data_IF_620227475212
#
_entry.id   IF_620227475212
#
_cell.length_a   1.000
_cell.length_b   1.000
_cell.length_c   1.000
_cell.angle_alpha   90.00
_cell.angle_beta   90.00
_cell.angle_gamma   90.00
#
_symmetry.space_group_name_H-M   'P 1'
#
loop_
_entity.id
_entity.type
_entity.pdbx_description
1 polymer ?
#
# COMPACT_ATOMS: atom_id res chain seq x y z
N UNK A 1 -5.43 20.38 10.49
CA UNK A 1 -5.24 19.36 11.12
C UNK A 1 -4.45 18.12 10.20
N UNK A 2 -2.99 17.78 10.27
CA UNK A 2 -2.34 16.73 9.90
C UNK A 2 -3.07 15.72 10.13
N UNK A 3 -3.55 14.60 9.38
CA UNK A 3 -3.89 13.35 9.91
C UNK A 3 -3.09 12.74 9.25
N UNK A 4 -1.98 12.04 9.46
CA UNK A 4 -1.21 10.61 9.12
C UNK A 4 -2.05 9.84 8.81
N UNK A 5 -2.37 9.11 7.62
CA UNK A 5 -2.61 7.53 6.96
C UNK A 5 -1.25 6.98 7.29
N UNK A 6 -1.17 5.89 8.16
CA UNK A 6 -0.34 4.82 8.63
C UNK A 6 -1.22 3.90 7.56
N UNK A 7 0.03 3.63 6.38
CA UNK A 7 0.06 2.54 5.52
C UNK A 7 1.48 1.83 6.21
N UNK A 8 1.01 1.15 6.82
CA UNK A 8 1.72 -0.08 6.72
C UNK A 8 2.43 -0.93 5.28
N UNK A 9 3.04 -0.31 4.50
CA UNK A 9 3.42 -1.38 3.70
C UNK A 9 4.86 -2.02 4.39
N UNK A 10 4.51 -3.42 4.09
CA UNK A 10 5.18 -4.25 4.35
C UNK A 10 6.78 -4.36 3.56
N UNK A 11 7.33 -3.41 3.57
CA UNK A 11 8.85 -3.21 2.89
C UNK A 11 9.55 -3.96 3.29
N UNK A 12 10.55 -5.29 3.90
CA UNK A 12 11.19 -6.21 3.95
C UNK A 12 12.50 -5.24 3.42
N UNK A 13 12.91 -4.40 4.32
CA UNK A 13 14.14 -3.76 3.99
C UNK A 13 15.18 -4.15 5.02
N UNK A 14 16.03 -5.55 5.04
CA UNK A 14 16.93 -6.17 5.37
C UNK A 14 17.78 -4.97 6.27
N UNK A 15 18.28 -4.80 7.16
CA UNK A 15 19.58 -3.67 7.28
C UNK A 15 20.43 -4.20 8.44
N UNK A 16 21.20 -5.14 7.64
CA UNK A 16 22.98 -5.75 8.45
C UNK A 16 23.86 -4.66 8.70
N UNK A 17 23.50 -4.15 10.19
CA UNK A 17 24.52 -3.37 10.59
C UNK A 17 25.65 -4.17 11.14
N UNK A 18 27.04 -4.07 10.52
CA UNK A 18 28.28 -4.57 10.71
C UNK A 18 29.28 -3.85 11.44
N UNK A 19 28.98 -3.57 12.52
CA UNK A 19 30.34 -2.94 13.54
C UNK A 19 31.86 -3.49 13.24
N UNK A 20 32.66 -3.14 13.10
CA UNK A 20 33.57 -3.91 12.97
C UNK A 20 34.90 -3.12 14.34
N UNK A 21 35.45 -3.73 14.87
CA UNK A 21 36.42 -3.57 15.70
C UNK A 21 38.01 -3.92 15.41
N UNK A 22 39.00 -3.18 15.50
CA UNK A 22 40.46 -2.74 15.59
C UNK A 22 40.87 -4.77 15.90
N UNK A 23 42.36 -4.91 14.96
CA UNK A 23 43.71 -5.11 15.27
C UNK A 23 44.11 -4.66 13.94
N UNK A 24 45.56 -4.45 14.50
CA UNK A 24 46.68 -3.80 14.14
C UNK A 24 47.67 -4.76 13.24
N UNK A 25 48.73 -4.32 12.88
CA UNK A 25 50.21 -4.65 12.22
C UNK A 25 51.21 -3.74 12.34
N UNK A 26 52.45 -4.06 12.43
CA UNK A 26 53.64 -3.34 12.43
C UNK A 26 54.54 -2.75 11.46
N UNK A 27 55.73 -2.00 11.32
CA UNK A 27 56.04 -1.04 10.55
C UNK A 27 57.33 -2.20 9.92
N UNK A 28 57.64 -1.94 8.78
CA UNK A 28 58.96 -1.98 8.78
C UNK A 28 59.42 -0.72 7.46
N UNK A 29 60.82 -0.19 7.17
CA UNK A 29 60.99 1.08 6.75
C UNK A 29 61.35 1.74 5.21
N UNK A 30 61.00 2.80 5.02
CA UNK A 30 61.54 3.43 3.95
C UNK A 30 62.75 3.10 3.22
N UNK A 31 62.55 3.73 1.69
CA UNK A 31 63.53 4.02 1.27
C UNK A 31 62.83 4.60 0.33
N UNK A 32 63.60 6.37 0.08
CA UNK A 32 63.40 7.73 -0.65
C UNK A 32 63.01 7.45 -1.95
N UNK A 33 62.22 7.96 -2.66
CA UNK A 33 62.30 8.57 -4.23
C UNK A 33 60.97 9.05 -4.85
N UNK A 34 60.85 10.43 -4.87
CA UNK A 34 59.78 11.18 -4.95
C UNK A 34 59.71 11.48 -6.54
N UNK A 35 59.09 10.59 -7.54
CA UNK A 35 58.19 11.49 -8.59
C UNK A 35 56.86 11.03 -8.50
N UNK A 36 55.91 11.67 -8.76
CA UNK A 36 54.97 11.64 -8.62
C UNK A 36 54.02 11.23 -9.95
N UNK A 37 52.94 10.16 -10.30
CA UNK A 37 51.85 9.88 -10.87
C UNK A 37 50.53 9.79 -10.14
N UNK A 38 49.18 10.68 -10.52
CA UNK A 38 48.05 10.53 -10.36
C UNK A 38 47.28 9.74 -10.31
N UNK A 39 46.91 9.52 -9.22
CA UNK A 39 46.20 8.03 -9.56
C UNK A 39 44.56 8.20 -9.20
N UNK A 40 44.36 7.57 -10.51
CA UNK A 40 43.06 7.01 -10.93
C UNK A 40 43.26 5.24 -11.12
N UNK A 41 43.44 4.40 -10.13
CA UNK A 41 43.05 3.16 -9.86
C UNK A 41 41.83 2.87 -9.45
N UNK A 42 40.57 3.26 -9.80
CA UNK A 42 39.36 2.52 -8.75
C UNK A 42 39.59 1.18 -9.18
N UNK A 43 38.96 0.29 -8.57
CA UNK A 43 39.21 -1.22 -7.90
C UNK A 43 37.95 -1.46 -8.58
N UNK A 44 37.77 -2.17 -9.78
CA UNK A 44 37.03 -2.75 -10.23
C UNK A 44 36.54 -3.91 -9.32
N UNK A 45 35.07 -3.82 -8.56
CA UNK A 45 34.25 -5.26 -8.20
C UNK A 45 32.90 -4.35 -8.48
N UNK A 46 32.28 -4.38 -9.50
CA UNK A 46 30.64 -4.16 -9.71
C UNK A 46 30.28 -5.64 -9.36
N UNK A 47 30.18 -5.87 -7.98
CA UNK A 47 29.18 -7.27 -7.45
C UNK A 47 27.98 -6.74 -7.90
N UNK A 48 27.25 -6.99 -9.40
CA UNK A 48 25.96 -7.14 -9.61
C UNK A 48 25.68 -8.34 -9.11
N UNK A 49 25.37 -8.44 -7.80
CA UNK A 49 24.52 -9.37 -6.87
C UNK A 49 23.55 -8.97 -7.76
N UNK A 50 23.01 -10.70 -9.22
CA UNK A 50 21.61 -10.36 -9.76
C UNK A 50 21.09 -11.36 -8.74
N UNK A 51 20.40 -10.24 -7.76
CA UNK A 51 19.21 -11.00 -7.59
C UNK A 51 18.08 -11.49 -8.40
N UNK A 52 18.24 -12.64 -8.74
CA UNK A 52 17.19 -13.58 -9.33
C UNK A 52 15.67 -13.33 -8.85
N UNK A 53 15.17 -11.86 -9.20
CA UNK A 53 14.04 -11.24 -8.23
C UNK A 53 13.44 -12.47 -7.94
N UNK A 54 12.40 -12.48 -7.20
CA UNK A 54 11.62 -13.06 -6.54
C UNK A 54 10.57 -11.65 -7.21
N UNK A 55 9.66 -12.01 -8.01
CA UNK A 55 8.80 -10.89 -8.73
C UNK A 55 7.91 -10.67 -7.30
N UNK A 56 7.06 -9.60 -7.08
CA UNK A 56 6.34 -8.81 -5.70
C UNK A 56 5.09 -10.01 -6.61
N UNK A 57 4.63 -11.04 -5.70
CA UNK A 57 3.72 -11.76 -6.61
C UNK A 57 2.30 -10.89 -5.83
N UNK A 58 2.11 -10.86 -4.70
CA UNK A 58 0.98 -10.37 -4.01
C UNK A 58 1.67 -8.57 -3.51
N UNK A 59 0.41 -7.62 -3.48
CA UNK A 59 0.76 -6.18 -2.84
C UNK A 59 -0.21 -6.00 -2.11
N UNK A 60 -0.56 -5.91 -1.05
CA UNK A 60 -1.74 -5.91 0.08
C UNK A 60 -1.39 -4.31 0.78
N UNK A 61 -2.61 -3.60 0.83
CA UNK A 61 -2.80 -2.32 1.05
C UNK A 61 -3.96 -2.60 2.37
N UNK A 62 -3.25 -2.42 3.27
CA UNK A 62 -4.66 -2.37 4.70
C UNK A 62 -5.12 -1.07 4.84
N UNK A 63 -6.15 -0.56 4.82
CA UNK A 63 -6.46 1.01 5.05
C UNK A 63 -6.57 0.84 6.75
N UNK A 64 -5.91 1.70 7.67
CA UNK A 64 -6.45 1.70 8.90
C UNK A 64 -6.90 3.20 8.84
N UNK A 65 -7.96 3.75 10.18
CA UNK A 65 -9.20 4.61 10.05
C UNK A 65 -9.04 5.83 11.03
N UNK A 66 -8.94 6.97 10.79
CA UNK A 66 -9.31 7.95 12.04
C UNK A 66 -8.28 8.11 13.01
N UNK A 67 -6.85 7.73 13.01
CA UNK A 67 -5.99 7.75 14.54
C UNK A 67 -4.34 8.53 13.31
N UNK A 68 -3.83 9.80 14.04
CA UNK A 68 -3.13 10.65 13.63
C UNK A 68 -1.73 9.75 13.83
N UNK A 69 -0.59 10.58 13.07
CA UNK A 69 0.75 9.74 13.57
C UNK A 69 0.92 9.67 14.47
N UNK A 70 1.15 10.66 15.64
CA UNK A 70 1.72 10.86 16.75
C UNK A 70 0.56 9.76 18.05
N UNK A 71 -0.63 9.12 17.69
CA UNK A 71 -1.70 8.34 18.39
C UNK A 71 -1.07 7.07 18.01
N UNK A 72 -0.30 6.60 17.12
CA UNK A 72 -0.49 5.22 16.73
C UNK A 72 0.91 5.13 17.20
N UNK A 73 2.26 5.96 16.63
CA UNK A 73 3.79 5.79 16.83
C UNK A 73 4.20 5.68 18.23
N UNK A 74 4.92 5.09 18.64
CA UNK A 74 5.28 5.00 20.58
C UNK A 74 4.06 4.50 21.04
N UNK A 75 2.65 4.79 20.40
CA UNK A 75 1.76 4.54 21.21
C UNK A 75 1.14 3.15 22.38
N UNK A 76 1.28 2.72 23.55
CA UNK A 76 0.98 1.53 24.08
C UNK A 76 -0.51 1.37 23.15
N UNK A 77 -1.70 1.69 23.12
CA UNK A 77 -2.90 1.46 22.47
C UNK A 77 -2.63 0.91 20.78
N UNK A 78 -1.51 0.84 20.48
CA UNK A 78 -1.25 0.56 18.67
C UNK A 78 -0.07 -0.63 18.64
N UNK A 79 -0.35 -1.54 19.70
CA UNK A 79 0.88 -2.47 19.92
C UNK A 79 1.29 -3.16 19.03
N UNK A 80 0.22 -3.58 18.33
CA UNK A 80 0.91 -4.46 17.00
C UNK A 80 1.25 -3.63 15.95
N UNK A 81 0.96 -2.50 15.27
CA UNK A 81 1.46 -1.42 14.48
C UNK A 81 2.65 -1.30 15.05
N UNK A 82 2.93 -0.87 16.57
CA UNK A 82 4.35 -0.60 16.80
C UNK A 82 5.33 -1.61 16.91
N UNK A 83 4.72 -3.05 16.64
CA UNK A 83 5.53 -4.08 16.66
C UNK A 83 5.97 -4.37 14.39
N UNK A 84 4.72 -4.15 14.32
CA UNK A 84 5.30 -3.83 12.46
C UNK A 84 6.48 -3.04 12.49
N UNK A 85 6.12 -1.40 12.84
CA UNK A 85 6.80 -0.56 12.83
C UNK A 85 8.75 -0.68 13.02
N UNK A 86 8.99 -1.62 14.04
CA UNK A 86 10.17 -1.98 14.68
C UNK A 86 10.95 -3.32 13.70
N UNK A 87 9.83 -4.07 13.52
CA UNK A 87 10.29 -5.02 12.08
C UNK A 87 10.47 -4.34 11.02
N UNK A 88 9.53 -4.25 10.47
CA UNK A 88 9.71 -3.37 9.06
C UNK A 88 10.07 -2.15 8.98
N UNK A 89 9.72 -1.24 7.62
CA UNK A 89 9.46 0.21 7.24
C UNK A 89 8.45 1.05 7.48
N UNK A 90 8.48 2.22 8.28
CA UNK A 90 7.98 2.99 8.66
C UNK A 90 8.08 3.91 7.48
N UNK A 91 6.73 4.51 6.50
CA UNK A 91 6.66 5.93 5.67
C UNK A 91 6.25 6.49 6.66
N UNK A 92 7.43 7.63 7.08
CA UNK A 92 7.23 8.58 8.58
C UNK A 92 6.25 9.81 7.54
N UNK A 93 6.85 9.76 6.61
CA UNK A 93 6.50 11.26 5.75
C UNK A 93 5.24 10.98 4.73
N UNK A 94 4.41 10.15 4.86
CA UNK A 94 2.98 9.91 4.78
C UNK A 94 1.72 10.66 5.19
N UNK A 95 1.11 11.58 3.64
CA UNK A 95 0.21 12.05 4.27
C UNK A 95 -1.06 12.01 3.83
N UNK A 96 -1.66 12.94 4.29
CA UNK A 96 -3.25 12.45 3.85
C UNK A 96 -3.29 13.49 2.43
N UNK A 97 -3.92 13.20 1.59
CA UNK A 97 -4.01 14.14 0.44
C UNK A 97 -5.15 15.35 0.59
N UNK A 98 -6.18 15.36 1.21
CA UNK A 98 -7.38 16.17 1.57
C UNK A 98 -8.52 15.47 2.92
N UNK A 99 -9.35 16.20 3.23
CA UNK A 99 -10.50 16.12 3.99
C UNK A 99 -11.76 16.26 3.63
N UNK A 100 -12.81 15.49 3.79
CA UNK A 100 -12.79 14.03 4.55
C UNK A 100 -12.22 13.12 3.99
N UNK A 101 -12.39 12.17 4.65
CA UNK A 101 -11.73 10.32 4.29
C UNK A 101 -11.97 10.14 2.76
N UNK A 102 -13.41 10.50 2.11
CA UNK A 102 -13.53 9.93 0.78
C UNK A 102 -12.67 10.37 -0.32
N UNK A 103 -12.05 11.60 -0.18
CA UNK A 103 -10.89 12.34 -1.22
C UNK A 103 -9.80 11.34 -1.25
N UNK A 104 -9.37 10.79 -0.18
CA UNK A 104 -8.40 10.24 0.36
C UNK A 104 -8.28 8.53 -0.46
N UNK A 105 -9.56 8.45 -0.50
CA UNK A 105 -10.09 7.00 -0.92
C UNK A 105 -9.97 6.85 -2.50
N UNK A 106 -10.56 7.67 -2.92
CA UNK A 106 -10.63 7.98 -4.68
C UNK A 106 -9.05 8.33 -5.01
N UNK A 107 -8.36 8.93 -4.01
CA UNK A 107 -6.86 9.12 -4.84
C UNK A 107 -5.93 8.01 -4.67
N UNK A 108 -6.52 7.11 -3.83
CA UNK A 108 -6.05 5.68 -3.69
C UNK A 108 -5.60 5.06 -4.53
N UNK A 109 -6.73 4.77 -5.61
CA UNK A 109 -7.26 4.02 -6.55
C UNK A 109 -7.04 4.37 -8.15
N UNK A 110 -7.67 5.71 -7.67
CA UNK A 110 -7.43 6.97 -8.97
C UNK A 110 -6.30 7.84 -9.60
N UNK A 111 -5.31 8.06 -8.30
CA UNK A 111 -4.33 8.89 -8.80
C UNK A 111 -4.36 10.48 -8.03
N UNK A 112 -5.46 10.99 -8.04
CA UNK A 112 -6.08 11.98 -7.98
C UNK A 112 -7.03 12.04 -7.57
N UNK A 113 -7.85 13.35 -7.12
CA UNK A 113 -9.37 13.21 -5.95
C UNK A 113 -10.26 13.39 -6.45
N UNK A 114 -10.04 14.10 -8.11
CA UNK A 114 -11.28 13.83 -9.07
C UNK A 114 -12.14 15.17 -8.75
N UNK A 115 -11.60 15.63 -8.37
CA UNK A 115 -11.91 17.17 -7.59
C UNK A 115 -13.08 16.92 -6.38
N UNK A 116 -13.33 15.10 -6.16
CA UNK A 116 -14.07 15.10 -4.66
C UNK A 116 -13.69 15.81 -3.69
N UNK A 117 -14.23 16.72 -2.56
CA UNK A 117 -13.80 17.64 -1.63
C UNK A 117 -14.34 17.55 -0.46
N UNK A 118 -15.78 16.51 -0.60
CA UNK A 118 -16.60 15.93 0.69
C UNK A 118 -17.40 14.36 0.69
N UNK A 119 -17.30 14.78 1.16
CA UNK A 119 -18.20 13.16 1.34
C UNK A 119 -19.52 13.13 0.93
N UNK A 120 -19.63 11.79 -0.08
CA UNK A 120 -21.17 11.56 -1.16
C UNK A 120 -21.24 10.47 -1.28
N UNK A 121 -22.13 9.91 -1.52
CA UNK A 121 -22.53 8.64 -1.71
C UNK A 121 -22.76 8.32 -3.18
N UNK A 122 -22.27 6.48 -3.64
CA UNK A 122 -21.76 6.63 -4.67
C UNK A 122 -23.29 6.90 -5.74
N UNK A 123 -24.10 6.72 -5.42
CA UNK A 123 -25.12 7.64 -6.66
C UNK A 123 -25.79 8.81 -6.57
N UNK A 124 -24.50 9.72 -5.78
CA UNK A 124 -24.28 11.26 -6.09
C UNK A 124 -23.12 11.56 -6.56
N UNK A 125 -22.14 10.69 -7.14
CA UNK A 125 -21.32 11.37 -7.22
C UNK A 125 -20.56 9.70 -7.61
N UNK A 126 -20.60 9.50 -9.49
CA UNK A 126 -19.57 8.74 -9.72
C UNK A 126 -18.79 8.95 -10.81
N UNK A 127 -17.99 8.18 -11.41
CA UNK A 127 -16.76 8.52 -11.84
C UNK A 127 -16.44 7.72 -13.03
N UNK A 128 -16.71 8.00 -14.90
CA UNK A 128 -16.22 7.38 -15.91
C UNK A 128 -14.77 6.73 -15.49
N UNK A 129 -14.18 7.09 -15.45
CA UNK A 129 -12.75 6.73 -15.27
C UNK A 129 -12.68 5.51 -15.29
N UNK A 130 -10.94 5.31 -15.34
CA UNK A 130 -10.31 4.03 -15.02
C UNK A 130 -9.62 4.59 -13.37
N UNK A 131 -9.75 3.14 -13.19
CA UNK A 131 -8.88 3.09 -11.78
C UNK A 131 -7.65 2.18 -11.64
N UNK A 132 -6.29 2.25 -11.21
CA UNK A 132 -5.37 1.35 -11.25
C UNK A 132 -5.77 -0.37 -11.60
N UNK A 133 -7.31 -0.53 -11.88
CA UNK A 133 -7.81 -2.01 -12.19
C UNK A 133 -7.22 -2.00 -13.56
N UNK A 134 -7.80 -0.67 -14.57
CA UNK A 134 -7.60 -1.26 -15.79
C UNK A 134 -5.97 -1.74 -15.94
N UNK A 135 -4.71 -0.97 -15.05
CA UNK A 135 -3.47 -2.02 -15.48
C UNK A 135 -3.70 -3.34 -14.69
N UNK A 136 -4.30 -3.46 -14.09
CA UNK A 136 -4.37 -4.77 -13.76
C UNK A 136 -5.18 -5.61 -14.45
N UNK A 137 -5.78 -5.32 -15.15
CA UNK A 137 -6.76 -5.94 -16.33
C UNK A 137 -5.40 -6.21 -17.25
N UNK A 138 -5.05 -4.85 -18.10
CA UNK A 138 -4.32 -5.16 -18.86
C UNK A 138 -3.32 -6.28 -19.05
N UNK A 139 -2.78 -6.45 -17.79
CA UNK A 139 -1.48 -7.15 -17.91
C UNK A 139 -1.97 -8.39 -17.05
N UNK A 140 -3.32 -8.90 -16.92
CA UNK A 140 -3.46 -10.06 -16.69
C UNK A 140 -3.65 -10.71 -14.96
N UNK A 141 -3.66 -9.28 -14.32
CA UNK A 141 -3.00 -9.52 -12.67
C UNK A 141 -4.50 -9.31 -11.68
N UNK A 142 -4.72 -10.41 -11.06
CA UNK A 142 -5.82 -10.23 -10.01
C UNK A 142 -5.45 -9.62 -9.34
N UNK A 143 -6.80 -8.84 -9.08
CA UNK A 143 -6.63 -7.61 -7.84
C UNK A 143 -8.15 -7.81 -7.06
N UNK A 144 -8.73 -7.85 -5.57
CA UNK A 144 -9.75 -7.16 -4.88
C UNK A 144 -9.62 -6.60 -4.09
N UNK A 145 -10.60 -5.72 -3.85
CA UNK A 145 -11.28 -5.26 -2.09
C UNK A 145 -11.60 -6.03 -1.36
N UNK A 146 -11.29 -6.33 -0.37
CA UNK A 146 -12.00 -6.25 0.49
C UNK A 146 -12.45 -5.36 1.91
N UNK A 147 -13.69 -5.62 2.05
CA UNK A 147 -14.74 -4.23 3.07
C UNK A 147 -14.58 -5.14 4.52
N UNK A 148 -14.52 -4.70 4.93
CA UNK A 148 -15.08 -4.66 6.48
C UNK A 148 -16.44 -4.83 6.55
N UNK A 149 -17.15 -5.88 7.03
CA UNK A 149 -18.79 -5.60 7.56
C UNK A 149 -19.57 -5.22 6.43
N UNK A 150 -19.09 -5.66 4.90
CA UNK A 150 -19.65 -5.47 3.59
C UNK A 150 -21.55 -6.25 3.53
N UNK A 151 -21.85 -6.16 3.26
CA UNK A 151 -23.41 -7.02 3.43
C UNK A 151 -23.27 -8.13 2.26
N UNK A 152 -23.04 -7.69 1.70
CA UNK A 152 -22.97 -8.58 -0.07
C UNK A 152 -21.95 -8.07 -0.93
N UNK A 153 -21.67 -8.53 -2.09
CA UNK A 153 -20.60 -8.10 -2.64
C UNK A 153 -20.78 -6.60 -3.93
N UNK A 154 -19.83 -6.14 -3.50
CA UNK A 154 -20.34 -4.53 -4.31
C UNK A 154 -21.59 -4.09 -3.76
N UNK A 155 -21.89 -3.65 -2.74
CA UNK A 155 -22.66 -2.66 -1.73
C UNK A 155 -22.20 -1.87 -2.07
N UNK A 156 -23.11 -0.59 -2.56
CA UNK A 156 -23.17 0.80 -2.93
C UNK A 156 -23.88 1.17 -1.44
N UNK A 157 -23.86 0.52 -0.44
CA UNK A 157 -25.40 1.64 0.26
C UNK A 157 -24.61 1.28 1.45
N UNK A 158 -24.67 2.04 3.00
CA UNK A 158 -24.69 1.79 4.33
C UNK A 158 -25.55 0.41 4.38
N UNK A 159 -24.77 -0.58 5.44
CA UNK A 159 -24.88 -1.68 5.86
C UNK A 159 -26.01 -1.04 7.08
N UNK A 160 -27.09 -1.89 7.09
CA UNK A 160 -28.40 -1.61 8.08
C UNK A 160 -27.44 -1.73 9.88
N UNK A 161 -26.76 -2.28 10.02
CA UNK A 161 -25.94 -1.57 11.40
C UNK A 161 -25.03 -1.00 11.26
N UNK A 162 -24.63 -0.01 10.01
CA UNK A 162 -24.02 1.12 10.03
C UNK A 162 -22.64 0.83 10.04
N UNK A 163 -22.27 -0.42 10.14
CA UNK A 163 -20.91 -0.54 10.17
C UNK A 163 -19.83 -0.71 8.67
N UNK A 164 -20.41 -0.68 7.73
CA UNK A 164 -20.36 -0.96 6.29
C UNK A 164 -20.35 0.38 5.86
N UNK A 165 -19.83 1.54 4.96
CA UNK A 165 -20.00 2.24 4.91
C UNK A 165 -19.18 2.66 3.35
N UNK A 166 -19.94 3.06 2.00
CA UNK A 166 -19.62 2.93 0.93
C UNK A 166 -18.39 3.56 0.71
N UNK A 167 -18.11 4.83 1.68
CA UNK A 167 -17.11 6.05 1.37
C UNK A 167 -15.64 5.68 1.90
N UNK A 168 -15.67 4.07 2.38
CA UNK A 168 -14.33 3.42 2.81
C UNK A 168 -13.84 2.85 1.19
N UNK A 169 -14.97 2.34 0.63
CA UNK A 169 -14.27 1.63 -0.48
C UNK A 169 -14.20 2.51 -1.81
N UNK A 170 -13.50 2.65 -2.56
CA UNK A 170 -13.35 3.75 -3.69
C UNK A 170 -14.17 3.33 -4.98
N UNK A 171 -14.05 1.68 -5.08
CA UNK A 171 -14.27 1.49 -6.08
C UNK A 171 -15.59 1.10 -6.75
N UNK A 172 -16.50 1.19 -5.59
CA UNK A 172 -17.78 1.56 -5.84
C UNK A 172 -18.69 2.80 -6.50
N UNK A 173 -17.51 3.85 -6.60
CA UNK A 173 -17.96 4.58 -6.87
C UNK A 173 -17.11 4.88 -8.19
N UNK A 174 -16.59 4.37 -9.57
CA UNK A 174 -16.35 3.68 -10.23
C UNK A 174 -17.00 3.48 -11.35
N UNK A 175 -17.53 3.75 -12.49
CA UNK A 175 -18.42 3.10 -13.80
C UNK A 175 -17.54 1.99 -14.11
N UNK A 176 -16.66 2.03 -14.68
CA UNK A 176 -15.55 1.18 -15.23
C UNK A 176 -15.36 -0.23 -13.98
N UNK A 177 -16.16 -0.03 -13.14
CA UNK A 177 -15.94 -1.39 -12.08
C UNK A 177 -17.22 -1.63 -11.76
N UNK A 178 -18.36 -0.76 -12.06
CA UNK A 178 -19.83 -0.98 -11.39
C UNK A 178 -20.67 -1.30 -12.22
N UNK A 179 -20.23 -0.39 -13.78
CA UNK A 179 -20.91 -0.41 -14.77
C UNK A 179 -22.59 0.19 -14.70
N UNK A 180 -22.72 0.90 -13.53
CA UNK A 180 -24.53 1.35 -13.15
C UNK A 180 -24.36 2.65 -12.99
N UNK A 181 -23.22 3.59 -12.70
CA UNK A 181 -23.69 4.95 -12.54
C UNK A 181 -23.53 5.14 -10.96
N UNK A 182 -23.91 4.03 -9.73
CA UNK A 182 -24.40 4.44 -8.91
C UNK A 182 -25.14 4.37 -8.69
N UNK A 183 -26.26 3.16 -9.19
CA UNK A 183 -27.84 2.95 -9.53
C UNK A 183 -28.33 1.78 -8.03
N UNK A 184 -27.30 1.55 -7.89
CA UNK A 184 -27.38 -0.10 -7.14
C UNK A 184 -27.15 -1.19 -7.73
N UNK A 185 -27.72 -1.34 -9.13
CA UNK A 185 -27.45 -2.34 -10.01
C UNK A 185 -26.17 -2.78 -10.06
N UNK A 186 -25.02 -3.93 -9.41
CA UNK A 186 -24.19 -4.59 -9.60
C UNK A 186 -23.64 -5.43 -11.03
N UNK A 187 -22.46 -4.75 -11.56
CA UNK A 187 -22.25 -5.71 -12.54
C UNK A 187 -21.30 -7.10 -12.25
N UNK A 188 -20.99 -7.90 -12.83
CA UNK A 188 -20.47 -9.33 -12.56
C UNK A 188 -19.43 -8.71 -12.32
N UNK A 189 -18.70 -8.07 -12.55
CA UNK A 189 -17.29 -7.67 -12.61
C UNK A 189 -17.08 -6.79 -11.36
N UNK A 190 -17.74 -6.22 -10.76
CA UNK A 190 -17.85 -5.72 -9.46
C UNK A 190 -18.16 -6.89 -8.33
N UNK A 191 -19.14 -7.86 -8.81
CA UNK A 191 -19.42 -8.41 -7.26
C UNK A 191 -18.39 -9.83 -7.43
N UNK A 192 -17.51 -9.68 -8.43
CA UNK A 192 -16.48 -10.75 -8.40
C UNK A 192 -14.78 -10.24 -7.79
N UNK A 193 -14.73 -8.36 -7.82
CA UNK A 193 -13.86 -8.06 -7.36
C UNK A 193 -13.40 -7.60 -6.00
N UNK A 194 -15.10 -6.78 -5.60
CA UNK A 194 -15.14 -6.58 -4.44
C UNK A 194 -16.50 -7.02 -3.39
N UNK A 195 -15.79 -7.32 -2.63
CA UNK A 195 -16.39 -8.44 -2.03
C UNK A 195 -16.15 -8.21 -0.70
N UNK A 196 -16.99 -8.75 1.03
CA UNK A 196 -16.97 -9.02 2.11
C UNK A 196 -15.39 -9.45 2.32
N UNK A 197 -15.20 -8.94 3.17
CA UNK A 197 -13.60 -9.41 4.07
C UNK A 197 -13.69 -10.57 4.41
N UNK A 198 -14.88 -11.45 4.66
CA UNK A 198 -14.81 -12.82 4.92
C UNK A 198 -14.28 -13.61 3.40
N UNK A 199 -14.38 -13.30 2.23
CA UNK A 199 -13.91 -13.88 1.46
C UNK A 199 -12.36 -14.00 1.25
N UNK A 200 -11.62 -13.23 1.86
CA UNK A 200 -10.14 -13.07 1.97
C UNK A 200 -9.53 -14.53 2.85
N UNK A 201 -10.57 -14.95 3.97
CA UNK A 201 -10.06 -16.46 4.41
C UNK A 201 -10.06 -17.34 3.46
N UNK A 202 -11.07 -16.97 2.63
CA UNK A 202 -11.61 -17.97 1.58
C UNK A 202 -10.51 -18.56 0.56
N UNK A 203 -10.16 -16.90 -0.16
CA UNK A 203 -8.79 -16.96 -0.82
C UNK A 203 -7.29 -17.02 -0.54
N UNK A 204 -7.32 -16.83 0.75
CA UNK A 204 -5.76 -17.34 1.43
C UNK A 204 -5.50 -18.89 1.79
N UNK A 205 -7.19 -19.51 1.89
CA UNK A 205 -7.12 -20.94 2.41
C UNK A 205 -6.75 -21.94 1.00
N UNK A 206 -7.28 -21.41 -0.09
CA UNK A 206 -7.33 -21.96 -1.27
C UNK A 206 -6.28 -21.69 -2.33
N UNK A 207 -5.19 -20.73 -1.85
CA UNK A 207 -4.07 -19.88 -2.35
C UNK A 207 -4.53 -19.93 -3.62
N UNK A 208 -5.25 -18.25 -3.64
CA UNK A 208 -6.12 -17.81 -4.67
C UNK A 208 -6.36 -16.08 -3.91
N UNK A 209 -4.90 -15.90 -3.71
CA UNK A 209 -5.01 -14.57 -3.08
C UNK A 209 -4.61 -13.48 -4.55
N UNK A 210 -5.03 -12.27 -4.63
CA UNK A 210 -4.98 -11.81 -5.51
C UNK A 210 -3.52 -10.91 -5.78
N UNK A 211 -3.43 -10.87 -7.03
CA UNK A 211 -1.86 -9.97 -7.01
C UNK A 211 -1.32 -8.42 -6.53
N UNK A 212 -3.30 -7.90 -6.90
CA UNK A 212 -3.72 -6.70 -5.13
C UNK A 212 -4.78 -6.80 -4.83
N UNK A 213 -4.62 -6.22 -3.79
CA UNK A 213 -5.83 -6.40 -2.57
C UNK A 213 -5.75 -5.18 -1.55
N UNK A 214 -6.98 -4.38 -1.84
CA UNK A 214 -7.03 -3.58 -0.82
C UNK A 214 -8.22 -3.99 0.33
N UNK A 215 -7.74 -3.36 1.66
CA UNK A 215 -8.50 -4.18 2.54
C UNK A 215 -8.76 -2.80 3.62
N UNK A 216 -10.19 -2.75 3.67
CA UNK A 216 -10.72 -1.11 3.95
C UNK A 216 -11.49 -1.64 5.03
N UNK A 217 -11.94 -0.70 6.09
CA UNK A 217 -12.94 -0.85 7.19
C UNK A 217 -14.37 -0.80 7.16
#
# INVERSE_FOLDING_TARGET
MKRSVAIAIPVVALVAVAGLTYFGYTPIPSLLGFIAPNPSGGPSTSATHSIAGSRIRHVMIIVMENEGYDQVVGSSSAPYENLLITRYALAANYNAVSHPSLPNYIALVAGDTLRVTNDCRPSQCSFPNATITRLFDSHGLSWREYAESMPVNCSQTTSQDGLYVPKHNPFVYFNSVTNNNGSGVTSQYCNSHVVPFTQFWNDLQSSNLPNFALITP
#
